data_IF_142749979770
#
_entry.id   IF_142749979770
#
_cell.length_a   1.000
_cell.length_b   1.000
_cell.length_c   1.000
_cell.angle_alpha   90.00
_cell.angle_beta   90.00
_cell.angle_gamma   90.00
#
_symmetry.space_group_name_H-M   'P 1'
#
loop_
_entity.id
_entity.type
_entity.pdbx_description
1 polymer ?
#
# COMPACT_ATOMS: atom_id res chain seq x y z
N UNK A 1 6.21 -2.98 -25.07
CA UNK A 1 5.50 -4.15 -24.18
C UNK A 1 4.07 -4.30 -24.20
N UNK A 2 3.08 -5.06 -24.69
CA UNK A 2 1.85 -4.64 -24.79
C UNK A 2 1.48 -5.16 -24.08
N UNK A 3 0.47 -4.69 -22.69
CA UNK A 3 -0.53 -5.67 -21.70
C UNK A 3 -1.30 -6.26 -22.19
N UNK A 4 -1.47 -7.68 -21.33
CA UNK A 4 -2.42 -8.42 -21.69
C UNK A 4 -3.98 -8.10 -21.39
N UNK A 5 -4.91 -8.16 -22.51
CA UNK A 5 -6.06 -7.88 -22.19
C UNK A 5 -7.02 -8.50 -20.93
N UNK A 6 -7.80 -7.78 -19.61
CA UNK A 6 -9.01 -8.33 -18.84
C UNK A 6 -9.58 -10.22 -19.00
N UNK A 7 -9.15 -10.85 -18.44
CA UNK A 7 -10.48 -12.18 -18.82
C UNK A 7 -11.45 -11.35 -18.00
N UNK A 8 -12.50 -11.67 -18.59
CA UNK A 8 -13.92 -11.77 -18.96
C UNK A 8 -14.01 -12.85 -18.25
N UNK A 9 -14.87 -12.93 -16.90
CA UNK A 9 -15.32 -14.70 -16.48
C UNK A 9 -16.74 -14.90 -16.73
N UNK A 10 -17.31 -15.62 -17.75
CA UNK A 10 -18.78 -15.64 -17.92
C UNK A 10 -19.43 -16.46 -16.76
N UNK A 11 -20.49 -15.53 -15.94
CA UNK A 11 -21.02 -15.84 -14.71
C UNK A 11 -21.76 -17.40 -15.09
N UNK A 12 -21.95 -17.58 -16.62
CA UNK A 12 -22.89 -19.07 -16.86
C UNK A 12 -22.19 -20.10 -17.06
N UNK A 13 -21.10 -20.46 -16.69
CA UNK A 13 -20.26 -21.44 -16.30
C UNK A 13 -19.99 -22.14 -15.05
N UNK A 14 -20.80 -21.01 -14.02
CA UNK A 14 -20.61 -21.86 -12.44
C UNK A 14 -21.72 -22.86 -12.18
N UNK A 15 -21.63 -24.07 -12.85
CA UNK A 15 -22.39 -25.28 -12.33
C UNK A 15 -22.59 -25.43 -10.74
N UNK A 16 -22.89 -24.97 -10.03
CA UNK A 16 -22.99 -25.37 -8.54
C UNK A 16 -23.85 -26.72 -8.53
N UNK A 17 -23.07 -27.78 -8.18
CA UNK A 17 -23.16 -29.24 -7.95
C UNK A 17 -23.88 -29.14 -6.65
N UNK A 18 -24.59 -29.28 -6.39
CA UNK A 18 -25.13 -29.38 -5.00
C UNK A 18 -25.41 -30.75 -4.57
N UNK A 19 -24.92 -31.33 -3.57
CA UNK A 19 -24.67 -32.75 -2.88
C UNK A 19 -26.01 -32.94 -2.76
N UNK A 20 -26.74 -34.15 -2.68
CA UNK A 20 -27.75 -34.98 -2.72
C UNK A 20 -27.88 -35.08 -1.68
N UNK A 21 -29.21 -34.88 -0.80
CA UNK A 21 -29.21 -35.75 0.49
C UNK A 21 -28.55 -37.17 0.90
N UNK A 22 -28.22 -37.58 1.82
CA UNK A 22 -28.49 -38.46 1.72
C UNK A 22 -29.96 -39.47 2.58
N UNK A 23 -30.20 -40.12 1.45
CA UNK A 23 -31.43 -41.18 1.51
C UNK A 23 -31.83 -41.70 2.80
N UNK A 24 -32.69 -41.30 3.78
CA UNK A 24 -33.28 -41.75 4.54
C UNK A 24 -33.48 -42.97 4.64
N UNK A 25 -32.79 -43.79 5.73
CA UNK A 25 -33.22 -44.93 5.96
C UNK A 25 -33.97 -45.19 7.04
N UNK A 26 -35.26 -45.68 6.66
CA UNK A 26 -36.51 -46.22 6.94
C UNK A 26 -35.99 -47.00 8.52
N UNK A 27 -35.85 -46.84 9.59
CA UNK A 27 -35.58 -47.91 10.60
C UNK A 27 -36.79 -48.99 10.55
N UNK A 28 -35.89 -50.49 10.28
CA UNK A 28 -36.69 -51.41 10.44
C UNK A 28 -37.49 -51.38 11.95
N UNK A 29 -38.80 -51.50 11.85
CA UNK A 29 -39.82 -51.67 12.81
C UNK A 29 -39.86 -52.91 13.03
N UNK A 30 -39.70 -53.41 14.60
CA UNK A 30 -39.30 -54.54 15.35
C UNK A 30 -40.73 -55.22 15.15
N UNK A 31 -40.84 -56.59 14.65
CA UNK A 31 -42.23 -57.35 14.85
C UNK A 31 -42.24 -57.35 16.52
N UNK A 32 -41.28 -56.92 17.15
CA UNK A 32 -41.64 -57.35 18.80
C UNK A 32 -42.73 -55.90 19.37
N UNK A 33 -42.66 -55.01 18.56
CA UNK A 33 -43.28 -53.80 19.22
C UNK A 33 -44.77 -53.99 18.66
N UNK A 34 -45.21 -54.65 18.07
CA UNK A 34 -46.60 -55.07 17.42
C UNK A 34 -47.29 -56.34 18.19
N UNK A 35 -46.15 -57.32 18.55
CA UNK A 35 -47.00 -57.89 19.69
C UNK A 35 -47.10 -57.72 21.26
N UNK A 36 -46.13 -56.50 21.73
CA UNK A 36 -46.53 -55.91 22.92
C UNK A 36 -47.71 -54.99 22.77
N UNK A 37 -48.14 -54.24 21.77
CA UNK A 37 -49.33 -53.39 21.79
C UNK A 37 -50.35 -54.32 21.86
N UNK A 38 -50.88 -56.02 21.43
CA UNK A 38 -51.80 -57.02 21.35
C UNK A 38 -51.95 -57.42 23.12
N UNK A 39 -50.38 -57.26 23.56
CA UNK A 39 -50.92 -57.92 24.58
C UNK A 39 -51.61 -56.50 25.51
N UNK A 40 -51.05 -55.47 25.88
CA UNK A 40 -51.28 -54.37 26.81
C UNK A 40 -52.79 -54.26 26.16
N UNK A 41 -53.32 -54.23 24.65
CA UNK A 41 -54.93 -54.40 25.19
C UNK A 41 -55.98 -55.07 25.21
N UNK A 42 -55.27 -56.44 25.21
CA UNK A 42 -56.08 -57.11 26.19
C UNK A 42 -56.20 -57.55 27.47
N UNK A 43 -54.55 -56.66 28.09
CA UNK A 43 -55.20 -56.22 29.63
C UNK A 43 -55.85 -55.52 29.72
N UNK A 44 -55.92 -54.00 29.14
CA UNK A 44 -56.57 -53.02 29.26
C UNK A 44 -58.29 -53.83 29.25
N UNK A 45 -58.70 -54.64 28.48
CA UNK A 45 -59.94 -54.98 28.26
C UNK A 45 -60.46 -55.69 29.78
N UNK A 46 -59.10 -56.73 30.11
CA UNK A 46 -59.68 -57.29 31.33
C UNK A 46 -59.48 -56.27 32.40
N UNK A 47 -58.79 -55.21 32.86
CA UNK A 47 -59.29 -54.57 33.48
C UNK A 47 -60.74 -53.91 33.68
N UNK A 48 -61.43 -53.76 32.52
CA UNK A 48 -62.55 -52.81 31.94
C UNK A 48 -63.72 -53.67 32.77
N UNK A 49 -62.93 -55.19 31.81
CA UNK A 49 -63.96 -56.45 32.66
C UNK A 49 -64.48 -56.07 34.33
N UNK A 50 -62.63 -56.69 34.77
CA UNK A 50 -63.08 -56.52 36.34
C UNK A 50 -63.42 -55.84 36.71
N UNK A 51 -63.09 -54.06 36.52
CA UNK A 51 -63.80 -53.39 36.86
C UNK A 51 -66.06 -53.43 36.73
N UNK A 52 -66.01 -54.22 35.12
CA UNK A 52 -67.45 -53.86 35.00
C UNK A 52 -68.09 -54.90 35.97
N UNK A 53 -67.22 -56.09 36.21
CA UNK A 53 -68.08 -56.87 37.35
C UNK A 53 -67.83 -56.36 38.72
N UNK A 54 -66.32 -56.04 39.34
CA UNK A 54 -66.76 -55.27 40.50
C UNK A 54 -67.95 -54.08 40.35
N UNK A 55 -68.25 -53.66 39.45
CA UNK A 55 -69.58 -52.75 39.26
C UNK A 55 -70.76 -53.31 39.58
N UNK A 56 -70.84 -54.22 39.02
CA UNK A 56 -72.58 -55.20 38.79
C UNK A 56 -72.10 -55.52 40.58
N UNK A 57 -71.21 -56.22 41.19
CA UNK A 57 -70.87 -57.10 42.51
C UNK A 57 -71.49 -55.74 43.14
N UNK A 58 -70.63 -54.56 43.41
CA UNK A 58 -70.95 -53.46 44.16
C UNK A 58 -72.69 -52.68 44.34
N UNK A 59 -72.85 -52.69 42.84
CA UNK A 59 -74.03 -52.10 42.66
C UNK A 59 -75.70 -52.82 42.50
N UNK A 60 -75.29 -54.15 43.20
CA UNK A 60 -76.08 -55.38 43.85
C UNK A 60 -76.40 -55.70 45.64
N UNK A 61 -75.34 -54.44 45.97
CA UNK A 61 -75.71 -54.74 47.22
C UNK A 61 -76.21 -53.02 48.37
N UNK A 62 -76.43 -52.28 47.45
CA UNK A 62 -76.87 -50.89 48.03
C UNK A 62 -78.12 -50.82 47.46
N UNK A 63 -78.91 -51.63 47.87
CA UNK A 63 -80.34 -50.75 48.22
C UNK A 63 -80.41 -50.38 50.10
N UNK A 64 -81.44 -49.63 49.79
CA UNK A 64 -81.39 -49.16 51.28
C UNK A 64 -80.75 -49.01 52.41
N UNK A 65 -80.20 -47.78 52.48
CA UNK A 65 -80.16 -46.75 53.54
C UNK A 65 -78.93 -45.57 53.10
N UNK A 66 -80.00 -44.38 53.52
CA UNK A 66 -79.21 -43.29 53.32
C UNK A 66 -79.26 -42.33 52.08
N UNK A 67 -80.17 -42.37 51.20
CA UNK A 67 -79.86 -41.03 49.99
C UNK A 67 -79.88 -39.58 50.15
N UNK A 68 -80.27 -38.95 51.04
CA UNK A 68 -80.44 -37.73 51.47
C UNK A 68 -78.64 -37.29 51.70
N UNK A 69 -78.41 -37.92 52.79
CA UNK A 69 -76.69 -37.48 53.45
C UNK A 69 -75.65 -38.02 52.28
N UNK A 70 -75.87 -39.22 51.40
CA UNK A 70 -74.82 -39.74 50.54
C UNK A 70 -74.88 -38.13 49.14
N UNK A 71 -76.38 -38.70 48.84
CA UNK A 71 -76.50 -37.14 47.62
C UNK A 71 -75.85 -35.78 48.57
N UNK A 72 -75.96 -35.55 49.33
CA UNK A 72 -75.56 -34.77 49.86
C UNK A 72 -74.21 -34.45 49.78
N UNK A 73 -73.40 -35.23 49.87
CA UNK A 73 -71.89 -35.36 50.17
C UNK A 73 -71.39 -35.73 48.85
N UNK A 74 -72.15 -36.38 47.80
CA UNK A 74 -71.77 -36.39 46.18
C UNK A 74 -71.92 -35.74 45.90
N UNK A 75 -72.69 -34.16 46.28
CA UNK A 75 -72.94 -32.94 45.76
C UNK A 75 -71.42 -31.66 46.18
N UNK A 76 -71.48 -32.14 47.57
CA UNK A 76 -70.19 -31.40 48.15
C UNK A 76 -68.93 -31.99 47.52
N UNK A 77 -68.75 -33.25 47.33
CA UNK A 77 -67.74 -33.67 46.28
C UNK A 77 -67.41 -33.04 44.82
N UNK A 78 -68.34 -33.00 44.35
CA UNK A 78 -68.33 -32.60 42.85
C UNK A 78 -67.97 -31.36 43.04
N UNK A 79 -68.93 -30.07 43.89
CA UNK A 79 -68.22 -28.46 43.84
C UNK A 79 -67.01 -28.79 44.43
N UNK A 80 -66.40 -29.44 45.30
CA UNK A 80 -64.99 -29.36 45.36
C UNK A 80 -64.15 -29.90 44.54
N UNK A 81 -64.48 -30.92 43.78
CA UNK A 81 -63.53 -31.19 42.41
C UNK A 81 -63.84 -30.61 41.39
N UNK A 82 -64.95 -29.93 41.21
CA UNK A 82 -64.93 -28.58 40.09
C UNK A 82 -64.12 -27.60 40.67
N UNK A 83 -64.28 -26.67 41.58
CA UNK A 83 -63.65 -26.18 42.69
C UNK A 83 -61.87 -26.57 41.91
N UNK A 84 -61.15 -27.67 42.39
CA UNK A 84 -59.71 -28.22 42.64
C UNK A 84 -60.30 -28.15 40.65
N UNK A 85 -60.52 -28.77 39.87
CA UNK A 85 -60.32 -28.49 38.20
C UNK A 85 -60.00 -26.99 37.82
N UNK A 86 -61.21 -26.22 38.53
CA UNK A 86 -60.41 -24.97 37.92
C UNK A 86 -59.55 -24.13 38.10
N UNK A 87 -58.98 -24.20 39.56
CA UNK A 87 -57.56 -23.34 39.52
C UNK A 87 -56.67 -24.50 39.20
N UNK A 88 -56.62 -25.61 39.23
CA UNK A 88 -55.51 -26.32 37.74
C UNK A 88 -55.51 -25.94 36.60
N UNK A 89 -57.18 -25.95 36.05
CA UNK A 89 -56.93 -25.14 34.90
C UNK A 89 -55.94 -23.30 34.91
N UNK A 90 -56.64 -22.80 35.64
CA UNK A 90 -56.09 -21.30 35.90
C UNK A 90 -55.08 -21.48 35.89
N UNK A 91 -54.50 -22.11 36.72
CA UNK A 91 -52.39 -22.02 36.98
C UNK A 91 -51.86 -22.99 35.71
N UNK A 92 -52.53 -24.39 34.98
CA UNK A 92 -52.27 -24.52 33.89
C UNK A 92 -51.51 -23.73 32.86
N UNK A 93 -53.00 -22.24 32.88
CA UNK A 93 -52.80 -21.28 31.67
C UNK A 93 -52.36 -20.17 31.67
N UNK A 94 -51.44 -19.99 33.07
CA UNK A 94 -50.60 -18.94 33.80
C UNK A 94 -49.36 -19.88 33.18
N UNK A 95 -49.36 -21.04 33.66
CA UNK A 95 -47.85 -21.18 33.53
C UNK A 95 -47.52 -21.44 32.08
N UNK A 96 -48.37 -21.81 31.14
CA UNK A 96 -48.46 -22.00 29.90
C UNK A 96 -48.61 -20.63 29.37
N UNK A 97 -48.94 -19.26 30.05
CA UNK A 97 -48.58 -18.13 29.32
C UNK A 97 -47.19 -17.45 29.59
N UNK A 98 -46.77 -17.74 30.52
CA UNK A 98 -45.37 -17.74 30.98
C UNK A 98 -44.52 -18.14 30.20
N UNK A 99 -44.56 -19.64 30.16
CA UNK A 99 -43.56 -20.22 28.89
C UNK A 99 -43.88 -19.78 27.51
N UNK A 100 -44.62 -18.74 26.92
CA UNK A 100 -45.31 -18.90 25.54
C UNK A 100 -44.05 -17.53 25.41
N UNK A 101 -44.48 -16.60 26.67
CA UNK A 101 -43.41 -15.12 26.96
C UNK A 101 -42.08 -15.44 27.59
N UNK A 102 -41.57 -16.64 27.85
CA UNK A 102 -39.95 -16.31 27.79
C UNK A 102 -39.86 -16.92 26.65
N UNK A 103 -40.21 -17.83 26.08
CA UNK A 103 -39.63 -18.16 24.28
C UNK A 103 -39.83 -17.27 23.83
N UNK A 104 -40.89 -16.32 23.79
CA UNK A 104 -41.06 -15.28 23.29
C UNK A 104 -39.83 -14.28 22.97
N UNK A 105 -39.40 -14.22 24.32
CA UNK A 105 -38.30 -13.23 24.61
C UNK A 105 -36.87 -13.81 24.38
N UNK A 106 -36.50 -15.04 24.49
CA UNK A 106 -35.52 -15.99 23.82
C UNK A 106 -35.24 -15.97 22.66
N UNK A 107 -36.42 -16.00 21.68
CA UNK A 107 -36.16 -15.86 20.22
C UNK A 107 -36.16 -14.28 20.07
N UNK A 108 -36.85 -13.36 20.30
CA UNK A 108 -36.46 -12.06 20.06
C UNK A 108 -34.43 -11.89 20.54
N UNK A 109 -34.60 -11.80 21.54
CA UNK A 109 -33.25 -12.10 22.15
C UNK A 109 -31.96 -12.49 21.04
N UNK A 110 -32.35 -13.91 20.74
CA UNK A 110 -31.52 -14.38 19.51
C UNK A 110 -31.49 -13.61 18.07
N UNK A 111 -32.67 -13.22 17.40
CA UNK A 111 -33.06 -12.21 16.28
C UNK A 111 -32.18 -10.86 16.58
N UNK A 112 -31.91 -10.56 18.01
CA UNK A 112 -31.59 -9.13 18.44
C UNK A 112 -30.12 -9.16 18.25
N UNK A 113 -29.27 -10.51 18.58
CA UNK A 113 -27.91 -10.59 18.92
C UNK A 113 -28.11 -11.09 17.50
N UNK A 114 -28.34 -11.86 16.59
CA UNK A 114 -28.36 -12.00 15.16
C UNK A 114 -28.09 -10.91 14.21
N UNK A 115 -28.89 -9.63 14.91
CA UNK A 115 -28.73 -8.72 13.61
C UNK A 115 -27.66 -7.57 14.44
N UNK A 116 -27.43 -7.71 15.76
CA UNK A 116 -26.04 -7.03 16.42
C UNK A 116 -24.50 -7.49 15.31
N UNK A 117 -24.94 -9.03 15.18
CA UNK A 117 -23.50 -9.54 15.06
C UNK A 117 -23.34 -9.18 12.99
N UNK A 118 -24.91 -9.25 12.44
CA UNK A 118 -24.73 -8.54 10.63
C UNK A 118 -24.18 -7.22 10.78
N UNK A 119 -24.83 -6.51 11.64
CA UNK A 119 -24.27 -5.31 12.10
C UNK A 119 -23.01 -4.58 12.00
N UNK A 120 -22.41 -5.57 13.17
CA UNK A 120 -20.85 -5.66 13.53
C UNK A 120 -19.81 -5.69 12.10
N UNK A 121 -20.36 -7.62 11.55
CA UNK A 121 -19.68 -7.34 10.11
C UNK A 121 -19.96 -6.43 9.05
N UNK A 122 -20.57 -5.69 9.13
CA UNK A 122 -21.26 -5.12 7.91
C UNK A 122 -20.15 -3.71 8.13
N UNK A 123 -20.13 -3.25 9.42
CA UNK A 123 -19.46 -2.38 10.00
C UNK A 123 -17.64 -2.85 9.58
N UNK A 124 -17.27 -3.89 9.98
CA UNK A 124 -16.13 -4.23 9.58
C UNK A 124 -15.73 -4.39 8.32
N UNK A 125 -16.72 -4.87 7.23
CA UNK A 125 -16.12 -5.02 5.66
C UNK A 125 -15.99 -3.44 5.33
N UNK A 126 -16.94 -2.37 5.61
CA UNK A 126 -16.89 -1.59 5.21
C UNK A 126 -15.26 -0.40 5.50
N UNK A 127 -15.27 -0.75 6.67
CA UNK A 127 -13.93 -0.48 6.94
C UNK A 127 -12.76 -0.96 6.67
N UNK A 128 -13.10 -2.09 5.90
CA UNK A 128 -11.54 -2.57 5.07
C UNK A 128 -11.38 -2.29 3.84
N UNK A 129 -12.57 -2.00 3.67
CA UNK A 129 -13.25 -1.58 1.92
C UNK A 129 -12.76 -0.15 2.00
N UNK A 130 -12.77 0.47 2.65
CA UNK A 130 -11.77 2.21 3.12
C UNK A 130 -10.78 2.13 3.11
N UNK A 131 -9.97 1.04 4.15
CA UNK A 131 -8.35 0.71 3.91
C UNK A 131 -8.14 0.27 2.84
N UNK A 132 -8.36 -0.38 2.14
CA UNK A 132 -7.58 -1.26 1.14
C UNK A 132 -8.06 0.29 -0.33
N UNK A 133 -9.28 0.62 -0.12
CA UNK A 133 -8.74 2.07 -0.94
C UNK A 133 -7.89 3.48 -0.59
N UNK A 134 -7.99 3.50 0.84
CA UNK A 134 -6.67 4.37 1.03
C UNK A 134 -5.49 3.81 0.73
N UNK A 135 -5.21 2.32 0.78
CA UNK A 135 -3.67 2.11 0.44
C UNK A 135 -3.43 2.00 -1.21
N UNK A 136 -4.58 1.74 -1.77
CA UNK A 136 -4.36 1.96 -3.37
C UNK A 136 -4.25 3.71 -3.61
N UNK A 137 -4.79 4.68 -3.13
CA UNK A 137 -4.74 5.65 -3.15
C UNK A 137 -3.18 5.98 -2.92
N UNK A 138 -2.71 5.77 -1.77
CA UNK A 138 -1.26 6.26 -1.32
C UNK A 138 -0.24 4.80 -2.56
N UNK A 139 -0.28 4.18 -2.78
CA UNK A 139 0.50 3.36 -3.89
C UNK A 139 0.05 4.65 -5.30
N UNK A 140 -1.16 5.49 -5.70
CA UNK A 140 -0.58 6.46 -6.41
C UNK A 140 -0.04 7.06 -6.93
N UNK A 141 -0.59 7.82 -5.28
CA UNK A 141 0.42 9.19 -4.85
C UNK A 141 2.02 8.70 -4.53
N UNK A 142 2.18 7.69 -4.42
CA UNK A 142 4.05 7.73 -4.45
C UNK A 142 4.00 7.12 -6.04
N UNK A 143 3.82 6.90 -6.61
CA UNK A 143 3.63 6.37 -7.59
C UNK A 143 3.99 8.12 -9.19
N UNK A 144 2.79 8.87 -8.51
CA UNK A 144 3.48 9.98 -9.02
C UNK A 144 4.39 10.87 -9.25
N UNK A 145 4.50 10.66 -7.46
CA UNK A 145 5.88 11.53 -6.86
C UNK A 145 6.69 11.02 -7.12
N UNK A 146 6.85 9.90 -7.50
CA UNK A 146 8.17 9.04 -8.11
C UNK A 146 8.38 9.53 -9.53
N UNK A 147 7.13 9.48 -10.21
CA UNK A 147 7.33 10.15 -11.40
C UNK A 147 7.99 11.75 -11.34
N UNK A 148 7.46 12.69 -10.41
CA UNK A 148 7.86 13.84 -10.39
C UNK A 148 9.18 13.89 -9.78
N UNK A 149 9.65 13.24 -8.90
CA UNK A 149 11.17 13.27 -9.04
C UNK A 149 11.90 12.67 -9.83
N UNK A 150 11.65 11.82 -10.89
CA UNK A 150 12.64 11.10 -12.22
C UNK A 150 12.41 12.39 -13.36
N UNK A 151 11.76 13.43 -13.46
CA UNK A 151 11.27 14.55 -14.32
C UNK A 151 12.05 15.53 -13.85
N UNK A 152 12.63 15.86 -12.07
CA UNK A 152 13.34 16.93 -11.88
C UNK A 152 14.66 16.19 -11.93
N UNK A 153 14.94 15.23 -11.69
CA UNK A 153 16.42 14.59 -12.25
C UNK A 153 16.76 14.89 -13.14
N UNK A 154 16.01 14.46 -14.24
CA UNK A 154 16.73 14.60 -15.97
C UNK A 154 16.67 16.11 -15.80
N UNK A 155 15.55 17.55 -15.76
CA UNK A 155 16.11 18.54 -15.74
C UNK A 155 17.02 19.41 -14.91
N UNK A 156 17.41 18.65 -14.15
CA UNK A 156 19.38 19.01 -13.49
C UNK A 156 20.12 18.17 -14.21
N UNK A 157 20.20 17.59 -15.02
CA UNK A 157 21.02 16.52 -16.02
C UNK A 157 20.89 17.84 -16.81
N UNK A 158 20.11 17.89 -17.40
CA UNK A 158 20.16 19.06 -19.10
C UNK A 158 20.78 20.31 -18.30
N UNK A 159 19.87 21.06 -17.52
CA UNK A 159 20.82 22.18 -16.72
C UNK A 159 21.97 21.93 -16.38
N UNK A 160 22.77 20.75 -15.94
CA UNK A 160 24.17 20.94 -15.67
C UNK A 160 24.67 20.55 -17.09
N UNK A 161 24.09 20.18 -18.13
CA UNK A 161 24.75 19.83 -19.24
C UNK A 161 24.71 21.18 -20.09
N UNK A 162 23.83 21.96 -20.03
CA UNK A 162 23.91 23.36 -20.56
C UNK A 162 24.78 24.09 -19.78
N UNK A 163 24.92 24.26 -18.49
CA UNK A 163 26.13 25.18 -17.84
C UNK A 163 27.53 24.21 -18.40
N UNK A 164 27.54 23.86 -18.66
CA UNK A 164 29.17 22.53 -18.96
C UNK A 164 28.77 22.96 -20.70
N UNK A 165 28.33 22.99 -21.41
CA UNK A 165 28.48 23.32 -22.71
C UNK A 165 28.99 25.36 -22.80
N UNK A 166 28.07 25.96 -22.16
CA UNK A 166 27.79 27.31 -21.89
C UNK A 166 29.59 27.40 -21.76
N UNK A 167 30.37 26.68 -20.43
CA UNK A 167 31.56 27.12 -19.76
C UNK A 167 32.48 26.71 -21.11
N UNK A 168 32.34 25.50 -21.76
CA UNK A 168 32.99 25.03 -22.79
C UNK A 168 32.88 26.49 -23.77
N UNK A 169 31.80 26.62 -24.57
CA UNK A 169 31.84 28.06 -25.24
C UNK A 169 32.24 29.17 -24.75
N UNK A 170 32.37 29.76 -23.40
CA UNK A 170 33.16 30.45 -22.87
C UNK A 170 34.79 30.45 -22.89
N UNK A 171 34.94 29.31 -22.73
CA UNK A 171 36.40 29.15 -22.73
C UNK A 171 37.04 28.84 -24.62
N UNK A 172 36.55 28.61 -25.37
CA UNK A 172 36.47 28.41 -26.68
C UNK A 172 36.71 29.83 -27.56
N UNK A 173 35.41 31.08 -26.98
CA UNK A 173 35.16 32.32 -27.42
C UNK A 173 36.84 32.23 -26.57
N UNK A 174 37.59 32.73 -25.23
CA UNK A 174 38.18 33.10 -25.29
C UNK A 174 39.98 32.75 -25.56
N UNK A 175 39.73 31.50 -25.82
CA UNK A 175 41.08 30.95 -26.34
C UNK A 175 41.24 31.48 -28.18
N UNK A 176 39.81 31.53 -28.72
CA UNK A 176 39.54 32.16 -30.34
C UNK A 176 39.81 33.93 -29.95
N UNK A 177 39.83 34.56 -28.71
CA UNK A 177 40.00 35.88 -28.79
C UNK A 177 41.93 36.10 -28.42
N UNK A 178 42.41 35.23 -27.54
CA UNK A 178 43.84 35.06 -27.22
C UNK A 178 44.53 34.96 -28.86
N UNK A 179 44.15 33.95 -29.55
CA UNK A 179 44.32 33.34 -30.48
C UNK A 179 44.74 34.84 -31.74
N UNK A 180 43.38 35.26 -31.59
CA UNK A 180 43.52 36.78 -32.47
C UNK A 180 44.40 37.56 -32.03
N UNK A 181 44.67 37.67 -30.89
CA UNK A 181 45.09 38.76 -30.22
C UNK A 181 47.08 38.30 -30.76
N UNK A 182 47.23 37.07 -30.07
CA UNK A 182 48.63 36.55 -30.25
C UNK A 182 48.95 36.60 -32.03
N UNK A 183 47.92 36.11 -33.21
CA UNK A 183 48.03 36.45 -34.56
C UNK A 183 48.54 37.56 -34.82
N UNK A 184 47.98 38.85 -34.58
CA UNK A 184 47.87 40.05 -35.06
C UNK A 184 49.22 40.68 -34.31
N UNK A 185 49.60 40.44 -33.10
CA UNK A 185 50.87 41.04 -32.91
C UNK A 185 52.21 40.26 -33.58
N UNK A 186 51.89 38.96 -33.65
CA UNK A 186 53.32 38.12 -34.56
C UNK A 186 53.09 39.37 -35.88
N UNK A 187 52.02 39.21 -36.13
CA UNK A 187 52.01 39.98 -37.49
C UNK A 187 52.71 41.22 -37.62
N UNK A 188 52.23 42.12 -36.95
CA UNK A 188 52.44 43.31 -36.58
C UNK A 188 54.14 43.16 -36.26
N UNK A 189 54.76 42.38 -35.75
CA UNK A 189 56.28 41.64 -35.62
C UNK A 189 56.92 42.07 -36.75
N UNK A 190 56.61 40.86 -37.64
CA UNK A 190 57.28 40.59 -38.74
C UNK A 190 56.87 41.31 -39.74
N UNK A 191 55.66 42.49 -40.02
CA UNK A 191 55.69 42.99 -40.93
C UNK A 191 56.40 44.84 -40.51
N UNK A 192 57.10 44.88 -39.81
CA UNK A 192 58.11 46.19 -39.31
C UNK A 192 59.34 45.93 -39.69
N UNK A 193 59.18 46.74 -40.81
CA UNK A 193 60.48 46.77 -41.60
C UNK A 193 61.17 47.90 -40.59
N UNK A 194 61.40 48.55 -39.93
CA UNK A 194 62.11 49.22 -39.09
C UNK A 194 62.57 48.59 -37.37
N UNK A 195 63.68 48.84 -37.04
CA UNK A 195 63.79 48.65 -35.61
C UNK A 195 62.98 49.25 -34.84
N UNK A 196 62.66 47.77 -34.07
CA UNK A 196 61.22 48.46 -33.34
C UNK A 196 61.87 48.88 -32.08
N UNK A 197 61.46 50.09 -31.24
CA UNK A 197 61.64 50.77 -30.11
C UNK A 197 61.48 49.75 -29.19
N UNK A 198 62.46 49.89 -28.47
CA UNK A 198 62.46 48.34 -26.89
C UNK A 198 61.40 48.71 -26.07
N UNK A 199 61.19 49.97 -25.48
CA UNK A 199 60.29 49.90 -24.57
C UNK A 199 59.56 49.93 -25.32
N UNK A 200 58.54 50.17 -26.03
CA UNK A 200 56.98 50.15 -26.65
C UNK A 200 57.25 48.68 -26.88
N UNK A 201 57.53 48.18 -27.63
CA UNK A 201 57.99 46.80 -27.76
C UNK A 201 57.34 45.72 -26.31
N UNK A 202 58.73 45.83 -25.14
CA UNK A 202 58.31 45.50 -24.29
C UNK A 202 56.69 45.64 -23.49
N UNK A 203 56.28 46.79 -23.72
CA UNK A 203 55.24 47.45 -22.92
C UNK A 203 53.96 46.62 -23.83
N UNK A 204 54.22 46.83 -25.16
CA UNK A 204 53.06 45.95 -25.98
C UNK A 204 52.84 43.91 -25.22
N UNK A 205 54.47 43.48 -25.09
CA UNK A 205 54.58 42.23 -24.26
C UNK A 205 53.66 42.27 -23.25
N UNK A 206 54.29 42.66 -21.73
CA UNK A 206 53.63 43.17 -20.99
C UNK A 206 52.24 43.19 -21.06
N UNK A 207 52.03 43.80 -21.68
CA UNK A 207 50.00 44.24 -21.95
C UNK A 207 49.31 43.23 -22.58
N UNK A 208 50.06 42.21 -23.33
CA UNK A 208 49.90 40.86 -23.84
C UNK A 208 49.33 39.52 -22.98
N UNK A 209 50.49 40.00 -22.16
CA UNK A 209 50.71 38.54 -20.68
C UNK A 209 50.08 39.07 -20.09
N UNK A 210 49.24 40.34 -19.96
CA UNK A 210 48.19 40.62 -18.55
C UNK A 210 46.87 40.18 -19.08
N UNK A 211 46.62 40.05 -20.52
CA UNK A 211 45.41 39.69 -21.34
C UNK A 211 45.17 37.85 -21.41
N UNK A 212 46.46 37.30 -21.75
CA UNK A 212 46.61 36.48 -21.88
C UNK A 212 45.98 35.06 -21.30
N UNK A 213 45.42 33.85 -21.46
CA UNK A 213 45.35 32.75 -20.47
C UNK A 213 46.48 32.08 -20.58
N UNK A 214 46.83 31.20 -19.68
CA UNK A 214 48.17 30.18 -18.99
C UNK A 214 48.53 29.55 -20.59
N UNK A 215 47.92 28.86 -21.42
CA UNK A 215 48.50 28.38 -22.57
C UNK A 215 49.06 29.33 -23.42
N UNK A 216 48.10 30.50 -23.75
CA UNK A 216 48.55 31.40 -24.97
C UNK A 216 49.48 31.71 -24.51
N UNK A 217 49.51 32.24 -22.85
CA UNK A 217 51.18 33.41 -22.66
C UNK A 217 52.44 32.39 -22.69
N UNK A 218 52.25 30.95 -22.32
CA UNK A 218 53.42 30.23 -23.04
C UNK A 218 53.27 29.94 -24.78
N UNK A 219 52.42 29.84 -25.18
CA UNK A 219 52.83 30.37 -26.31
C UNK A 219 53.89 31.24 -27.14
N UNK A 220 53.55 32.31 -26.87
CA UNK A 220 53.61 33.73 -26.62
C UNK A 220 55.32 33.91 -26.04
N UNK A 221 56.18 32.90 -25.14
CA UNK A 221 57.10 33.02 -24.38
C UNK A 221 57.99 32.14 -24.97
N UNK A 222 57.64 31.21 -26.01
CA UNK A 222 58.32 30.33 -26.61
C UNK A 222 58.24 31.04 -27.79
N UNK A 223 57.31 31.10 -28.57
CA UNK A 223 57.73 32.61 -29.93
C UNK A 223 58.84 33.73 -29.33
N UNK A 224 58.62 34.43 -28.31
CA UNK A 224 59.70 35.33 -28.16
C UNK A 224 61.23 34.56 -28.14
N UNK A 225 61.15 33.60 -27.05
CA UNK A 225 62.29 32.70 -26.64
C UNK A 225 62.93 32.22 -28.28
N UNK A 226 62.35 31.50 -29.35
CA UNK A 226 62.33 31.43 -30.87
C UNK A 226 63.03 32.58 -31.43
N UNK A 227 62.61 33.78 -31.54
CA UNK A 227 62.88 34.58 -31.98
C UNK A 227 64.60 35.66 -31.42
N UNK A 228 65.09 35.38 -30.35
CA UNK A 228 66.07 35.13 -29.65
C UNK A 228 65.77 36.92 -28.68
N UNK A 229 64.45 37.02 -28.92
CA UNK A 229 64.28 38.21 -28.14
C UNK A 229 64.78 38.36 -26.26
N UNK A 230 64.65 36.92 -26.15
CA UNK A 230 64.47 36.86 -24.37
C UNK A 230 66.17 36.38 -24.24
N UNK A 231 67.02 36.39 -25.09
CA UNK A 231 68.23 35.74 -24.86
C UNK A 231 69.15 36.98 -24.51
N UNK A 232 69.79 36.48 -22.73
CA UNK A 232 70.18 37.76 -21.96
C UNK A 232 71.49 38.04 -22.78
N UNK A 233 72.34 37.32 -23.82
CA UNK A 233 73.69 37.74 -24.63
C UNK A 233 73.62 39.02 -25.30
N UNK A 234 72.78 39.26 -25.91
CA UNK A 234 72.44 40.59 -26.55
C UNK A 234 71.89 41.77 -25.95
N UNK A 235 72.56 42.94 -25.96
CA UNK A 235 72.46 44.04 -25.08
C UNK A 235 70.84 44.35 -25.43
N UNK A 236 70.28 44.18 -25.91
CA UNK A 236 69.17 44.56 -26.75
C UNK A 236 67.82 43.31 -26.06
N UNK A 237 68.53 42.48 -25.06
CA UNK A 237 67.61 41.84 -24.85
C UNK A 237 66.30 42.29 -22.97
N UNK A 238 65.16 41.71 -23.71
CA UNK A 238 63.73 42.40 -22.89
C UNK A 238 63.85 41.82 -21.50
N UNK A 239 64.14 42.20 -20.84
CA UNK A 239 63.32 41.82 -19.41
C UNK A 239 61.98 42.05 -19.22
N UNK A 240 61.67 40.09 -18.74
CA UNK A 240 59.81 40.09 -19.13
C UNK A 240 59.60 40.39 -17.13
N UNK A 241 58.58 40.97 -17.10
CA UNK A 241 57.84 40.33 -15.65
C UNK A 241 56.97 39.50 -15.89
N UNK A 242 57.43 38.17 -15.87
CA UNK A 242 56.94 37.09 -15.55
C UNK A 242 55.96 36.96 -13.72
N UNK A 243 55.96 38.13 -13.16
CA UNK A 243 55.27 37.94 -11.93
C UNK A 243 53.59 37.89 -12.05
N UNK A 244 53.40 36.44 -11.21
CA UNK A 244 51.78 36.06 -11.23
C UNK A 244 52.04 34.97 -12.27
N UNK A 245 52.49 34.50 -13.09
CA UNK A 245 53.04 33.24 -14.26
C UNK A 245 53.48 32.05 -13.28
N UNK A 246 52.36 30.97 -13.31
CA UNK A 246 52.93 29.89 -12.64
C UNK A 246 53.62 29.37 -13.59
N UNK A 247 54.87 29.45 -13.12
CA UNK A 247 56.00 28.73 -14.05
C UNK A 247 56.13 27.25 -14.28
N UNK A 248 54.87 26.10 -13.32
CA UNK A 248 54.30 24.84 -13.94
C UNK A 248 53.34 24.96 -15.02
N UNK A 249 52.90 26.32 -15.38
CA UNK A 249 52.13 25.80 -16.44
C UNK A 249 53.01 26.32 -17.81
N UNK A 250 53.72 26.77 -17.58
CA UNK A 250 54.81 27.00 -18.53
C UNK A 250 55.68 25.72 -19.48
N UNK A 251 55.00 24.51 -20.32
CA UNK A 251 55.33 23.22 -20.41
C UNK A 251 56.64 23.62 -20.98
N UNK A 252 57.81 24.06 -20.64
CA UNK A 252 59.01 24.25 -20.80
C UNK A 252 60.31 23.03 -20.68
N UNK A 253 59.84 21.86 -20.31
CA UNK A 253 60.39 20.62 -20.59
C UNK A 253 61.17 20.32 -22.07
N UNK A 254 60.79 20.72 -22.93
CA UNK A 254 60.95 20.95 -24.12
C UNK A 254 62.42 21.53 -24.50
N UNK A 255 62.12 22.96 -23.85
CA UNK A 255 63.65 23.81 -23.96
C UNK A 255 64.41 23.58 -23.05
N UNK A 256 65.79 23.24 -23.82
CA UNK A 256 67.32 22.88 -23.61
C UNK A 256 67.36 24.35 -23.53
N UNK A 257 66.94 24.75 -22.04
CA UNK A 257 68.07 25.67 -20.91
C UNK A 257 69.18 25.32 -20.90
N UNK A 258 70.09 25.40 -21.02
CA UNK A 258 71.45 25.60 -20.93
C UNK A 258 71.21 26.36 -19.77
N UNK A 259 71.49 25.59 -18.68
CA UNK A 259 71.44 26.31 -16.39
C UNK A 259 72.08 27.08 -16.48
N UNK A 260 72.72 28.16 -17.27
CA UNK A 260 73.57 28.99 -17.29
C UNK A 260 72.75 30.55 -16.44
N UNK A 261 72.92 30.56 -15.08
CA UNK A 261 72.78 31.36 -14.44
C UNK A 261 71.33 32.51 -15.01
N UNK A 262 70.22 32.17 -14.65
CA UNK A 262 69.21 32.82 -15.02
C UNK A 262 68.89 33.96 -13.90
N UNK A 263 69.95 35.38 -14.09
CA UNK A 263 69.76 36.36 -12.93
C UNK A 263 68.26 36.63 -12.62
N UNK A 264 67.25 36.24 -11.66
CA UNK A 264 66.36 37.05 -11.13
C UNK A 264 66.59 38.08 -10.13
#
# INVERSE_FOLDING_TARGET
MATPPPYFIDPSLVHLTIPNPPSASTPKQSRALDIFKVFVGIFIILILIAILIALIIVGRQSNQYDLSDSNEKIAKLQRESNENIARLQRESTENLTKLVQQQRIYTENQRLEHQQNLTTKYRFEDQLIASQKHEQDLKLAMQQLNQQINMEERRLQILLQEQQLTEQHRKEDISNANSNLLYTFIQEIISTKEPLNQTIFQLKIESLIQRLDSHHKSLLIRFLYKMNYLNAQHSDSITLNVHGMNLKELDLDDMDINSGQVGL
#
